data_IF_671440340142
#
_entry.id   IF_671440340142
#
_cell.length_a   1.000
_cell.length_b   1.000
_cell.length_c   1.000
_cell.angle_alpha   90.00
_cell.angle_beta   90.00
_cell.angle_gamma   90.00
#
_symmetry.space_group_name_H-M   'P 1'
#
loop_
_entity.id
_entity.type
_entity.pdbx_description
1 polymer ?
#
# COMPACT_ATOMS: atom_id res chain seq x y z
N UNK A 1 54.90 8.44 -26.22
CA UNK A 1 54.29 8.72 -25.45
C UNK A 1 52.56 8.47 -24.94
N UNK A 2 51.98 7.85 -24.83
CA UNK A 2 50.22 7.87 -25.22
C UNK A 2 50.20 7.79 -23.24
N UNK A 3 49.10 8.94 -23.27
CA UNK A 3 48.64 8.95 -22.14
C UNK A 3 46.69 8.48 -21.94
N UNK A 4 46.72 6.97 -21.61
CA UNK A 4 45.36 6.75 -21.90
C UNK A 4 44.95 7.58 -20.52
N UNK A 5 44.15 8.28 -20.85
CA UNK A 5 42.98 8.67 -20.10
C UNK A 5 41.96 7.72 -19.52
N UNK A 6 41.87 6.85 -18.50
CA UNK A 6 41.24 6.28 -17.94
C UNK A 6 39.55 6.79 -17.86
N UNK A 7 38.76 7.13 -18.66
CA UNK A 7 37.51 7.75 -18.10
C UNK A 7 37.05 6.28 -17.56
N UNK A 8 36.82 6.81 -15.56
CA UNK A 8 35.92 6.32 -14.91
C UNK A 8 34.13 6.66 -14.74
N UNK A 9 33.97 5.35 -15.60
CA UNK A 9 32.31 5.57 -15.86
C UNK A 9 32.29 5.05 -14.77
N UNK A 10 31.64 6.06 -13.69
CA UNK A 10 30.82 5.51 -12.41
C UNK A 10 29.50 5.42 -12.66
N UNK A 11 29.01 4.59 -12.52
CA UNK A 11 27.40 3.44 -12.41
C UNK A 11 26.92 4.99 -12.05
N UNK A 12 25.43 5.50 -12.35
CA UNK A 12 24.80 6.61 -11.79
C UNK A 12 23.87 5.17 -11.56
N UNK A 13 23.91 4.65 -10.73
CA UNK A 13 23.08 4.03 -9.67
C UNK A 13 21.70 4.76 -9.30
N UNK A 14 20.81 4.98 -9.92
CA UNK A 14 19.94 5.62 -9.87
C UNK A 14 19.01 4.90 -8.36
N UNK A 15 18.84 5.02 -7.72
CA UNK A 15 18.10 4.83 -6.33
C UNK A 15 16.70 5.13 -6.88
N UNK A 16 16.13 3.90 -6.85
CA UNK A 16 14.31 4.39 -7.44
C UNK A 16 13.89 3.87 -6.16
N UNK A 17 14.68 4.45 -5.20
CA UNK A 17 13.74 4.45 -3.89
C UNK A 17 12.81 5.39 -3.79
N UNK A 18 11.38 5.18 -3.80
CA UNK A 18 10.28 6.06 -3.81
C UNK A 18 8.95 5.72 -4.51
N UNK A 19 9.50 4.65 -5.35
CA UNK A 19 8.27 4.97 -6.99
C UNK A 19 7.26 3.41 -6.73
N UNK A 20 7.60 2.61 -5.60
CA UNK A 20 6.49 1.35 -5.31
C UNK A 20 5.37 2.45 -4.27
N UNK A 21 4.45 1.84 -3.89
CA UNK A 21 3.08 2.19 -3.32
C UNK A 21 3.63 2.02 -1.43
N UNK A 22 3.31 2.81 -0.81
CA UNK A 22 3.43 3.25 0.57
C UNK A 22 2.41 3.20 1.18
N UNK A 23 2.49 3.12 2.77
CA UNK A 23 1.20 3.10 3.17
C UNK A 23 0.69 4.69 3.33
N UNK A 24 1.48 5.57 3.07
CA UNK A 24 0.61 7.00 3.09
C UNK A 24 -0.18 6.91 1.28
N UNK A 25 0.63 6.97 0.53
CA UNK A 25 -0.07 6.50 -0.99
C UNK A 25 -1.37 5.96 -0.78
N UNK A 26 -0.76 4.65 -0.30
CA UNK A 26 -2.17 3.88 -0.23
C UNK A 26 -3.50 3.89 0.67
N UNK A 27 -3.13 4.58 2.00
CA UNK A 27 -4.43 4.93 2.43
C UNK A 27 -4.56 6.35 2.28
N UNK A 28 -4.57 7.54 1.60
CA UNK A 28 -4.57 8.59 1.07
C UNK A 28 -5.85 7.91 -0.30
N UNK A 29 -5.10 6.92 -1.38
CA UNK A 29 -6.30 6.12 -2.14
C UNK A 29 -7.32 6.25 -2.03
N UNK A 30 -7.26 5.53 -0.33
CA UNK A 30 -8.69 4.82 -0.01
C UNK A 30 -9.54 5.76 0.35
N UNK A 31 -9.18 6.75 0.98
CA UNK A 31 -9.96 7.69 1.88
C UNK A 31 -10.38 9.20 1.72
N UNK A 32 -9.77 9.39 0.22
CA UNK A 32 -9.68 10.79 -0.19
C UNK A 32 -10.04 10.53 -1.82
N UNK A 33 -10.41 11.72 -2.46
CA UNK A 33 -11.01 11.80 -3.48
C UNK A 33 -9.55 12.47 -4.38
N UNK A 34 -8.59 13.03 -3.59
CA UNK A 34 -7.40 13.65 -4.40
C UNK A 34 -6.71 12.67 -5.33
N UNK A 35 -6.48 12.38 -6.73
CA UNK A 35 -5.48 11.77 -7.62
C UNK A 35 -6.20 10.23 -7.73
N UNK A 36 -7.08 10.67 -8.36
CA UNK A 36 -8.19 9.35 -8.55
C UNK A 36 -8.24 8.66 -7.29
N UNK A 37 -8.43 8.86 -6.19
CA UNK A 37 -8.97 8.52 -4.89
C UNK A 37 -10.31 7.81 -4.44
N UNK A 38 -10.26 6.82 -4.24
CA UNK A 38 -11.77 6.29 -3.98
C UNK A 38 -13.04 6.67 -2.73
N UNK A 39 -12.14 7.43 -2.07
CA UNK A 39 -13.22 8.65 -0.92
C UNK A 39 -13.72 7.51 -0.23
N UNK A 40 -13.38 6.31 0.35
CA UNK A 40 -14.41 5.32 0.35
C UNK A 40 -14.59 6.09 2.09
N UNK A 41 -16.11 5.96 2.33
CA UNK A 41 -16.86 6.45 3.48
C UNK A 41 -17.00 5.23 4.37
N UNK A 42 -16.88 5.08 5.65
CA UNK A 42 -17.77 4.09 6.51
C UNK A 42 -19.14 4.78 7.42
N UNK A 43 -19.69 4.03 8.11
CA UNK A 43 -20.73 4.40 9.02
C UNK A 43 -20.33 4.92 9.95
N UNK A 44 -21.53 6.03 10.26
CA UNK A 44 -20.74 6.56 11.04
C UNK A 44 -20.75 8.12 11.35
N UNK A 45 -20.12 8.66 12.44
CA UNK A 45 -19.14 10.25 11.79
C UNK A 45 -18.00 10.31 11.85
N UNK A 46 -17.38 9.27 11.15
CA UNK A 46 -15.70 8.76 11.24
C UNK A 46 -15.39 9.76 9.99
N UNK A 47 -14.28 10.53 9.77
CA UNK A 47 -14.08 11.34 9.28
C UNK A 47 -12.88 10.91 8.32
N UNK A 48 -12.61 11.12 7.28
CA UNK A 48 -11.46 10.61 6.09
C UNK A 48 -9.79 10.58 6.82
N UNK A 49 -9.87 11.75 7.79
CA UNK A 49 -8.40 12.01 8.70
C UNK A 49 -8.51 10.68 9.67
N UNK A 50 -9.93 10.28 10.19
CA UNK A 50 -9.83 9.30 10.92
C UNK A 50 -9.41 8.11 10.39
N UNK A 51 -9.62 7.93 9.37
CA UNK A 51 -9.94 6.54 8.38
C UNK A 51 -8.36 6.37 8.36
N UNK A 52 -7.86 7.53 7.61
CA UNK A 52 -6.20 7.33 7.37
C UNK A 52 -5.55 7.18 8.25
N UNK A 53 -5.52 7.87 9.39
CA UNK A 53 -4.45 7.57 10.41
C UNK A 53 -4.94 6.20 11.32
N UNK A 54 -6.15 5.63 11.00
CA UNK A 54 -6.28 4.28 11.34
C UNK A 54 -5.50 3.62 10.16
N UNK A 55 -5.55 3.88 9.37
CA UNK A 55 -4.96 2.69 8.02
C UNK A 55 -3.41 2.75 8.12
N UNK A 56 -3.11 4.18 8.25
CA UNK A 56 -1.47 4.46 8.56
C UNK A 56 -0.77 4.06 9.71
N UNK A 57 -1.56 3.28 10.96
CA UNK A 57 -1.20 3.25 12.12
C UNK A 57 -1.27 1.56 11.84
N UNK A 58 -2.22 0.57 11.07
CA UNK A 58 -2.01 -0.57 10.80
C UNK A 58 -1.19 -1.15 10.25
N UNK A 59 -0.96 -0.33 8.59
CA UNK A 59 0.30 -0.70 7.88
C UNK A 59 1.64 -0.34 8.06
N UNK A 60 1.58 0.80 8.89
CA UNK A 60 3.34 0.88 9.24
C UNK A 60 3.40 -0.13 10.45
N UNK A 61 2.52 -0.35 11.32
CA UNK A 61 2.76 -1.56 12.73
C UNK A 61 3.09 -3.28 11.65
N UNK A 62 2.25 -2.97 10.90
CA UNK A 62 2.42 -4.31 10.02
C UNK A 62 4.07 -4.63 9.31
N UNK A 63 4.61 -3.39 8.94
CA UNK A 63 5.73 -3.43 8.03
C UNK A 63 6.88 -3.43 9.26
N UNK A 64 6.86 -2.48 10.26
CA UNK A 64 7.36 -3.27 11.61
C UNK A 64 8.02 -4.93 11.92
N UNK A 65 6.63 -5.84 11.57
CA UNK A 65 6.92 -6.95 11.96
C UNK A 65 7.40 -7.76 10.78
N UNK A 66 8.21 -8.84 11.02
CA UNK A 66 8.66 -9.86 10.27
C UNK A 66 7.56 -11.04 9.77
N UNK A 67 7.53 -11.58 8.61
CA UNK A 67 6.77 -12.63 8.19
C UNK A 67 6.70 -12.62 7.24
N UNK A 68 5.58 -13.89 6.44
CA UNK A 68 5.55 -14.54 5.48
C UNK A 68 3.58 -14.14 4.95
N UNK A 69 4.11 -14.06 3.48
CA UNK A 69 1.90 -13.63 3.29
C UNK A 69 1.52 -15.36 3.81
N UNK A 70 1.81 -15.96 4.30
CA UNK A 70 1.17 -17.17 4.05
C UNK A 70 -0.18 -17.52 3.03
N UNK A 71 -1.15 -18.18 4.11
CA UNK A 71 -2.49 -17.60 3.26
C UNK A 71 -3.24 -16.81 2.96
N UNK A 72 -2.83 -15.54 3.64
CA UNK A 72 -3.64 -14.16 3.00
C UNK A 72 -3.54 -13.72 1.82
N UNK A 73 -4.28 -13.54 0.94
CA UNK A 73 -4.60 -13.16 -0.60
C UNK A 73 -5.97 -11.93 -0.64
N UNK A 74 -5.01 -10.79 -0.42
CA UNK A 74 -5.91 -9.51 -1.22
C UNK A 74 -6.69 -9.39 -2.13
N UNK A 75 -5.79 -10.44 -3.09
CA UNK A 75 -6.92 -10.63 -4.88
C UNK A 75 -7.93 -11.34 -4.57
N UNK A 76 -8.55 -12.19 -3.53
CA UNK A 76 -9.90 -12.81 -3.32
C UNK A 76 -10.09 -11.77 -2.92
N UNK A 77 -11.65 -11.85 -3.24
CA UNK A 77 -12.80 -11.06 -2.08
C UNK A 77 -13.37 -11.77 -1.06
N UNK A 78 -13.13 -10.78 0.25
CA UNK A 78 -13.40 -11.43 1.52
C UNK A 78 -14.79 -10.86 1.85
N UNK A 79 -14.69 -10.23 0.79
CA UNK A 79 -16.56 -9.75 1.15
C UNK A 79 -16.39 -8.20 2.20
N UNK A 80 -17.49 -7.71 2.67
CA UNK A 80 -17.59 -6.59 3.28
C UNK A 80 -17.72 -6.76 4.82
N UNK A 81 -18.13 -7.96 5.17
CA UNK A 81 -18.29 -8.71 6.78
C UNK A 81 -17.70 -9.11 7.68
N UNK A 82 -16.45 -10.13 6.55
CA UNK A 82 -15.20 -10.49 7.09
C UNK A 82 -14.25 -9.55 7.54
N UNK A 83 -13.47 -10.06 8.80
CA UNK A 83 -12.76 -9.06 9.35
C UNK A 83 -11.31 -9.49 9.03
N UNK A 84 -10.40 -8.94 8.12
CA UNK A 84 -9.08 -9.61 7.86
C UNK A 84 -8.24 -8.60 8.31
N UNK A 85 -7.19 -9.12 8.63
CA UNK A 85 -5.96 -8.42 9.19
C UNK A 85 -4.47 -8.70 8.49
N UNK A 86 -3.75 -7.40 8.13
CA UNK A 86 -2.92 -7.15 8.06
C UNK A 86 -1.51 -7.75 9.31
N UNK A 87 -1.00 -8.52 9.64
CA UNK A 87 0.40 -9.25 10.31
C UNK A 87 1.59 -8.57 10.31
N UNK A 88 2.11 -8.58 8.87
CA UNK A 88 3.85 -8.70 8.57
C UNK A 88 3.51 -7.91 7.89
N UNK A 89 4.97 -7.16 7.41
CA UNK A 89 5.59 -6.45 6.04
C UNK A 89 5.22 -7.14 4.74
N UNK A 90 5.56 -8.70 4.80
CA UNK A 90 5.20 -9.09 3.34
C UNK A 90 3.69 -9.11 3.12
N UNK A 91 2.64 -9.18 4.07
CA UNK A 91 1.11 -8.98 4.04
C UNK A 91 0.81 -7.48 3.57
N UNK A 92 1.60 -6.42 4.45
CA UNK A 92 1.65 -5.52 3.93
C UNK A 92 1.57 -4.91 2.81
N UNK A 93 3.26 -5.36 2.09
CA UNK A 93 3.24 -5.07 0.91
C UNK A 93 2.14 -5.13 -0.34
N UNK A 94 2.07 -7.00 -0.15
CA UNK A 94 1.29 -7.42 -0.72
C UNK A 94 -0.55 -6.57 -0.60
N UNK A 95 -0.63 -6.30 0.49
CA UNK A 95 -2.14 -5.21 0.67
C UNK A 95 -1.85 -3.95 -0.10
N UNK A 96 -0.50 -3.44 0.07
CA UNK A 96 -0.20 -2.21 -0.91
C UNK A 96 -0.52 -2.15 -2.58
N UNK A 97 -0.07 -3.36 -2.97
CA UNK A 97 0.31 -3.98 -4.41
C UNK A 97 -0.93 -4.21 -4.84
N UNK A 98 -2.45 -4.75 -4.04
CA UNK A 98 -3.20 -4.75 -4.71
C UNK A 98 -4.62 -3.12 -4.63
N UNK A 99 -4.18 -3.24 -3.50
CA UNK A 99 -4.65 -1.38 -3.76
C UNK A 99 -4.83 -0.55 -4.85
N UNK A 100 -3.27 -0.78 -5.03
CA UNK A 100 -2.78 -0.11 -6.17
C UNK A 100 -3.16 -0.80 -7.50
N UNK A 101 -3.56 -1.55 -7.43
CA UNK A 101 -3.95 -2.50 -9.12
C UNK A 101 -5.58 -2.56 -8.86
N UNK A 102 -6.09 -2.39 -8.27
CA UNK A 102 -7.81 -2.58 -8.23
C UNK A 102 -8.49 -1.10 -7.64
N UNK A 103 -9.44 -1.29 -8.67
CA UNK A 103 -10.32 -0.50 -9.06
C UNK A 103 -11.40 0.22 -7.80
N UNK A 104 -11.68 1.09 -7.55
CA UNK A 104 -12.78 1.55 -6.56
C UNK A 104 -13.74 0.85 -6.43
N UNK A 105 -14.59 0.22 -7.35
CA UNK A 105 -15.45 -0.24 -7.42
C UNK A 105 -15.33 -1.77 -6.63
N UNK A 106 -14.39 -1.87 -6.85
CA UNK A 106 -13.59 -3.76 -5.98
C UNK A 106 -13.58 -3.46 -5.05
N UNK A 107 -12.65 -2.26 -4.66
CA UNK A 107 -12.21 -1.78 -3.04
C UNK A 107 -13.52 -2.18 -2.55
N UNK A 108 -14.78 -1.55 -3.12
CA UNK A 108 -15.85 -0.88 -1.94
C UNK A 108 -16.56 -2.53 -2.05
N UNK A 109 -16.06 -3.52 -2.95
CA UNK A 109 -16.94 -4.91 -2.92
C UNK A 109 -16.21 -5.91 -2.46
N UNK A 110 -14.67 -5.44 -1.43
CA UNK A 110 -14.41 -6.12 -0.53
C UNK A 110 -13.27 -7.20 -1.00
N UNK A 111 -12.52 -6.85 -2.04
CA UNK A 111 -10.89 -7.10 -2.52
C UNK A 111 -10.41 -5.89 -1.74
N UNK A 112 -8.84 -6.37 -1.79
CA UNK A 112 -7.97 -6.35 -1.05
C UNK A 112 -8.33 -5.64 0.35
N UNK A 113 -8.91 -6.43 0.98
CA UNK A 113 -9.03 -6.77 2.42
C UNK A 113 -7.63 -6.77 3.26
N UNK A 114 -7.34 -6.04 4.20
CA UNK A 114 -8.68 -5.08 4.96
C UNK A 114 -8.73 -3.53 4.58
N UNK A 115 -9.63 -3.12 4.50
CA UNK A 115 -10.10 -1.64 4.33
C UNK A 115 -11.18 -0.96 5.38
N UNK A 116 -10.49 -0.29 6.78
CA UNK A 116 -11.25 -0.16 7.57
C UNK A 116 -12.49 1.30 7.48
#
# INVERSE_FOLDING_TARGET
MRRIAALSLIPLLAFLSGCGPNCQTTCRRLYTADNDGCAIARPGNITADQLINTCMDECEGALEKPGDVGSYNPFDNAGTSTSVQIENEKQAARWMDCIAQTSCVDLNAGYCAPIW
#
